data_IF_311930315431
#
_entry.id   IF_311930315431
#
_cell.length_a   1.000
_cell.length_b   1.000
_cell.length_c   1.000
_cell.angle_alpha   90.00
_cell.angle_beta   90.00
_cell.angle_gamma   90.00
#
_symmetry.space_group_name_H-M   'P 1'
#
loop_
_entity.id
_entity.type
_entity.pdbx_description
1 polymer ?
#
# COMPACT_ATOMS: atom_id res chain seq x y z
N UNK A 1 -21.28 -17.10 -8.32
CA UNK A 1 -21.56 -15.81 -7.43
C UNK A 1 -20.48 -15.19 -6.86
N UNK A 2 -19.93 -14.34 -6.81
CA UNK A 2 -18.65 -13.44 -6.69
C UNK A 2 -19.54 -12.18 -6.20
N UNK A 3 -18.91 -11.87 -4.79
CA UNK A 3 -18.81 -10.36 -4.23
C UNK A 3 -17.53 -10.21 -4.03
N UNK A 4 -16.89 -9.43 -4.85
CA UNK A 4 -15.14 -9.08 -4.20
C UNK A 4 -15.57 -7.84 -5.01
N UNK A 5 -15.86 -6.91 -4.31
CA UNK A 5 -15.89 -5.55 -4.57
C UNK A 5 -15.19 -5.06 -5.07
N UNK A 6 -16.49 -4.28 -6.30
CA UNK A 6 -16.00 -3.01 -7.51
C UNK A 6 -14.97 -1.90 -6.77
N UNK A 7 -14.31 -1.39 -7.78
CA UNK A 7 -13.35 -0.16 -7.92
C UNK A 7 -13.33 0.95 -7.17
N UNK A 8 -12.14 0.88 -7.18
CA UNK A 8 -11.25 2.15 -7.54
C UNK A 8 -11.22 3.44 -6.18
N UNK A 9 -10.41 3.75 -5.57
CA UNK A 9 -9.63 4.96 -5.27
C UNK A 9 -8.08 4.88 -5.07
N UNK A 10 -7.74 4.94 -6.49
CA UNK A 10 -6.51 4.41 -7.11
C UNK A 10 -4.94 3.88 -6.09
N UNK A 11 -5.53 2.78 -5.12
CA UNK A 11 -4.18 2.55 -4.66
C UNK A 11 -3.32 2.03 -5.57
N UNK A 12 -1.82 2.84 -5.43
CA UNK A 12 -0.50 2.98 -6.28
C UNK A 12 0.16 1.97 -5.85
N UNK A 13 0.36 0.92 -6.46
CA UNK A 13 1.66 -0.28 -5.80
C UNK A 13 3.18 0.01 -6.34
N UNK A 14 4.33 0.59 -5.85
CA UNK A 14 5.52 0.76 -6.74
C UNK A 14 6.15 -0.24 -6.02
N UNK A 15 7.36 -0.40 -6.52
CA UNK A 15 8.84 -1.14 -6.20
C UNK A 15 9.98 0.01 -6.32
N UNK A 16 10.37 0.24 -5.25
CA UNK A 16 11.17 1.48 -4.92
C UNK A 16 12.62 1.12 -4.34
N UNK A 17 13.58 0.80 -4.74
CA UNK A 17 15.09 0.50 -4.18
C UNK A 17 15.00 -1.27 -3.33
N UNK A 18 13.98 -1.97 -3.69
CA UNK A 18 13.78 -2.98 -3.10
C UNK A 18 12.64 -3.20 -2.27
N UNK A 19 12.33 -1.81 -2.00
CA UNK A 19 10.96 -1.92 -1.09
C UNK A 19 9.77 -1.79 -2.00
N UNK A 20 8.54 -2.64 -1.26
CA UNK A 20 7.12 -2.48 -1.60
C UNK A 20 6.95 -0.97 -1.35
N UNK A 21 5.76 -0.40 -1.91
CA UNK A 21 5.60 1.38 -1.21
C UNK A 21 3.85 1.15 -1.97
N UNK A 22 3.34 0.98 -1.05
CA UNK A 22 1.57 1.45 -1.46
C UNK A 22 1.16 2.60 -1.28
N UNK A 23 1.00 3.02 -2.83
CA UNK A 23 0.47 4.85 -1.97
C UNK A 23 -1.11 5.16 -2.30
N UNK A 24 -1.45 5.59 -1.54
CA UNK A 24 -3.05 5.59 -0.97
C UNK A 24 -3.87 6.92 -0.26
N UNK A 25 -4.76 7.23 -0.78
CA UNK A 25 -5.67 8.38 -0.79
C UNK A 25 -6.33 8.10 1.03
N UNK A 26 -6.31 7.33 1.70
CA UNK A 26 -7.01 6.36 2.71
C UNK A 26 -6.31 6.67 3.83
N UNK A 27 -6.59 6.56 5.33
CA UNK A 27 -6.28 7.38 6.47
C UNK A 27 -6.04 6.19 7.14
N UNK A 28 -6.70 4.87 7.00
CA UNK A 28 -6.91 3.34 7.38
C UNK A 28 -6.93 2.70 6.36
N UNK A 29 -6.05 2.06 6.15
CA UNK A 29 -5.32 0.33 5.26
C UNK A 29 -5.43 -0.97 6.10
N UNK A 30 -5.75 -1.70 5.73
CA UNK A 30 -5.57 -2.93 5.48
C UNK A 30 -4.90 -3.73 4.91
N UNK A 31 -3.66 -4.65 5.44
CA UNK A 31 -2.86 -4.92 4.40
C UNK A 31 -3.46 -6.52 4.66
N UNK A 32 -2.97 -7.76 3.38
CA UNK A 32 -3.82 -9.20 3.51
C UNK A 32 -2.40 -9.73 3.48
N UNK A 33 -1.45 -9.30 2.73
CA UNK A 33 -0.03 -9.94 2.23
C UNK A 33 -0.44 -10.22 0.72
N UNK A 34 -1.46 -9.69 -0.22
CA UNK A 34 -1.64 -9.98 -1.32
C UNK A 34 -2.17 -11.34 -1.69
N UNK A 35 -4.01 -11.01 -0.69
CA UNK A 35 -4.72 -12.14 -0.90
C UNK A 35 -4.86 -13.88 -1.32
N UNK A 36 -3.45 -13.98 -1.08
CA UNK A 36 -3.06 -15.39 -1.32
C UNK A 36 -2.41 -16.40 -0.51
N UNK A 37 -2.40 -17.81 -0.23
CA UNK A 37 -2.31 -18.81 0.84
C UNK A 37 -0.59 -18.47 1.48
N UNK A 38 -0.02 -17.53 1.02
CA UNK A 38 1.37 -17.20 1.37
C UNK A 38 1.60 -15.69 2.04
N UNK A 39 0.24 -15.21 2.31
CA UNK A 39 -0.41 -13.90 3.04
C UNK A 39 0.20 -13.93 4.60
N UNK A 40 -0.34 -12.93 5.32
CA UNK A 40 -0.11 -12.93 6.04
C UNK A 40 -1.66 -12.66 7.05
N UNK A 41 -2.07 -12.63 8.41
CA UNK A 41 -3.05 -12.30 9.32
C UNK A 41 -3.62 -10.49 8.61
N UNK A 42 -4.41 -10.17 8.29
CA UNK A 42 -4.79 -8.94 7.74
C UNK A 42 -4.53 -8.20 9.34
N UNK A 43 -3.45 -6.94 8.84
CA UNK A 43 -2.99 -5.78 9.73
C UNK A 43 -3.89 -4.78 9.34
N UNK A 44 -4.38 -3.97 9.84
CA UNK A 44 -4.76 -2.63 10.20
C UNK A 44 -4.09 -1.51 10.14
N UNK A 45 -3.95 -0.91 9.36
CA UNK A 45 -2.83 0.05 9.67
C UNK A 45 -3.62 1.49 9.70
N UNK A 46 -2.98 2.80 10.43
CA UNK A 46 -3.39 4.21 10.27
C UNK A 46 -2.34 4.91 10.06
N UNK A 47 -2.66 5.85 9.17
CA UNK A 47 -1.65 6.94 8.46
C UNK A 47 -1.63 8.77 9.03
N UNK A 48 -2.45 8.38 9.96
CA UNK A 48 -2.85 9.53 10.93
C UNK A 48 -1.47 10.37 11.22
N UNK A 49 -0.92 9.53 11.77
CA UNK A 49 0.21 10.17 12.49
C UNK A 49 0.97 10.01 11.50
N UNK A 50 1.96 11.21 10.70
CA UNK A 50 2.74 11.19 9.43
C UNK A 50 2.41 11.31 8.25
N UNK A 51 1.29 10.39 8.06
CA UNK A 51 0.92 9.88 7.05
C UNK A 51 1.37 8.63 5.83
N UNK A 52 2.47 7.75 6.51
CA UNK A 52 3.20 6.78 6.43
C UNK A 52 2.78 5.46 7.76
N UNK A 53 2.79 4.53 7.20
CA UNK A 53 2.82 3.32 8.68
C UNK A 53 3.36 2.08 6.87
N UNK A 54 3.78 1.39 8.14
CA UNK A 54 4.57 -0.09 7.29
C UNK A 54 4.19 -1.30 8.38
N UNK A 55 4.06 -2.03 7.30
CA UNK A 55 3.44 -3.53 7.83
C UNK A 55 4.11 -4.48 8.34
N UNK A 56 4.12 -4.89 9.14
CA UNK A 56 4.96 -5.73 10.56
C UNK A 56 5.45 -7.10 9.78
N UNK A 57 4.45 -7.49 8.88
CA UNK A 57 4.91 -9.03 8.26
C UNK A 57 5.35 -8.74 6.82
N UNK A 58 4.97 -8.13 5.88
CA UNK A 58 5.70 -7.91 4.29
C UNK A 58 6.32 -6.68 4.37
N UNK A 59 6.89 -5.59 5.13
CA UNK A 59 7.67 -4.80 5.22
C UNK A 59 6.86 -3.69 4.15
N UNK A 60 5.62 -3.90 3.47
CA UNK A 60 5.19 -3.35 2.93
C UNK A 60 5.14 -1.66 3.38
N UNK A 61 5.43 -0.64 2.81
CA UNK A 61 5.35 0.68 2.91
C UNK A 61 3.38 1.16 2.67
N UNK A 62 3.32 1.89 3.60
CA UNK A 62 1.48 2.28 3.25
C UNK A 62 2.14 4.24 2.96
N UNK A 63 1.81 4.85 2.10
CA UNK A 63 1.81 6.47 2.10
C UNK A 63 0.49 6.75 1.82
N UNK A 64 0.77 8.33 2.03
CA UNK A 64 -0.56 8.67 2.41
C UNK A 64 -0.29 9.19 0.81
N UNK A 65 -1.56 10.17 -0.66
CA UNK A 65 -1.20 11.10 -1.20
C UNK A 65 -0.38 12.38 -1.10
N UNK A 66 -1.11 12.78 0.05
CA UNK A 66 -0.47 14.41 0.44
C UNK A 66 1.15 14.47 1.07
N UNK A 67 1.85 12.95 1.16
CA UNK A 67 3.11 13.23 1.38
C UNK A 67 4.07 13.84 0.05
N UNK A 68 4.92 14.55 0.76
CA UNK A 68 5.93 15.14 -0.39
C UNK A 68 6.68 14.21 -0.88
N UNK A 69 6.83 12.90 -0.61
CA UNK A 69 7.76 11.72 -1.37
C UNK A 69 6.87 11.03 -2.28
N UNK A 70 6.04 11.05 -2.72
CA UNK A 70 4.87 10.64 -3.26
C UNK A 70 5.54 10.85 -4.51
N UNK A 71 5.79 12.07 -5.00
CA UNK A 71 6.42 12.77 -6.13
C UNK A 71 7.68 11.79 -6.70
N UNK A 72 8.48 11.50 -5.62
CA UNK A 72 9.93 10.78 -5.85
C UNK A 72 9.41 9.21 -6.50
N UNK A 73 8.50 8.54 -5.15
CA UNK A 73 8.11 7.29 -5.62
C UNK A 73 7.53 7.11 -7.16
N UNK A 74 6.43 7.51 -7.59
CA UNK A 74 6.21 8.03 -8.78
C UNK A 74 7.25 8.20 -10.20
N UNK A 75 8.32 8.56 -9.27
CA UNK A 75 9.47 9.13 -10.43
C UNK A 75 10.07 7.87 -10.67
N UNK A 76 10.11 7.29 -9.55
CA UNK A 76 11.90 6.21 -9.51
C UNK A 76 11.15 4.53 -9.58
N UNK A 77 10.12 4.58 -8.87
CA UNK A 77 9.62 3.40 -8.47
C UNK A 77 8.80 2.66 -9.87
N UNK A 78 9.32 1.81 -9.66
CA UNK A 78 8.07 0.32 -11.11
C UNK A 78 7.28 0.39 -10.46
N UNK A 79 5.97 0.68 -11.60
CA UNK A 79 4.88 0.25 -10.98
C UNK A 79 4.63 -1.21 -11.03
N UNK A 80 3.79 -2.26 -9.74
CA UNK A 80 3.50 -3.39 -10.41
C UNK A 80 2.55 -3.85 -10.34
N UNK A 81 1.88 -5.11 -10.42
CA UNK A 81 0.94 -5.67 -10.31
C UNK A 81 0.69 -6.47 -8.28
N UNK A 82 0.39 -6.16 -7.62
CA UNK A 82 0.78 -6.01 -5.97
C UNK A 82 -0.34 -7.27 -5.95
#
# INVERSE_FOLDING_TARGET
>A
MSPRTETTETEEHFLLDGEEVVITPRLEVSCDGGGGALGHPVEFLTLEKGGEAVCKYCDRRFVHVTRPEVEEIRRRGQPFAG
#
